data_IF_655228237767
#
_entry.id   IF_655228237767
#
_cell.length_a   1.000
_cell.length_b   1.000
_cell.length_c   1.000
_cell.angle_alpha   90.00
_cell.angle_beta   90.00
_cell.angle_gamma   90.00
#
_symmetry.space_group_name_H-M   'P 1'
#
loop_
_entity.id
_entity.type
_entity.pdbx_description
1 polymer ?
#
# COMPACT_ATOMS: atom_id res chain seq x y z
N UNK A 1 -10.95 -37.78 5.41
CA UNK A 1 -9.76 -36.83 5.99
C UNK A 1 -8.79 -36.08 4.23
N UNK A 2 -9.55 -34.93 4.26
CA UNK A 2 -9.39 -34.21 2.92
C UNK A 2 -8.20 -33.65 3.29
N UNK A 3 -7.07 -34.52 2.65
CA UNK A 3 -6.12 -33.51 2.37
C UNK A 3 -6.21 -31.97 2.16
N UNK A 4 -6.11 -30.78 2.90
CA UNK A 4 -6.35 -29.43 2.21
C UNK A 4 -5.35 -29.27 1.70
N UNK A 5 -5.01 -29.08 0.21
CA UNK A 5 -4.12 -28.32 -0.93
C UNK A 5 -4.03 -26.91 -0.07
N UNK A 6 -3.03 -26.97 0.81
CA UNK A 6 -2.67 -25.50 0.94
C UNK A 6 -1.89 -25.28 -0.27
N UNK A 7 -2.36 -24.85 -1.29
CA UNK A 7 -2.16 -23.95 -2.53
C UNK A 7 -1.43 -22.77 -1.84
N UNK A 8 -0.01 -22.51 -2.49
CA UNK A 8 0.55 -21.50 -2.80
C UNK A 8 -0.31 -19.95 -2.48
N UNK A 9 -0.46 -19.16 -1.68
CA UNK A 9 -1.18 -17.83 -2.10
C UNK A 9 -0.50 -17.43 -3.36
N UNK A 10 -2.26 -16.96 -4.12
CA UNK A 10 -2.49 -16.40 -5.34
C UNK A 10 -2.29 -14.99 -5.60
N UNK A 11 -1.70 -13.89 -6.34
CA UNK A 11 -2.20 -12.88 -6.57
C UNK A 11 -3.51 -13.07 -7.04
N UNK A 12 -4.40 -11.53 -6.80
CA UNK A 12 -5.74 -11.26 -7.40
C UNK A 12 -5.39 -10.94 -8.69
N UNK A 13 -3.95 -9.65 -8.39
CA UNK A 13 -4.14 -8.88 -10.03
C UNK A 13 -1.91 -9.10 -9.82
N UNK A 14 -2.06 -9.48 -11.10
CA UNK A 14 -0.59 -9.21 -11.65
C UNK A 14 -0.47 -8.29 -13.28
N UNK A 15 0.24 -7.29 -13.07
CA UNK A 15 1.38 -6.76 -13.59
C UNK A 15 2.06 -6.77 -14.12
N UNK A 16 2.18 -7.15 -15.38
CA UNK A 16 4.00 -7.16 -15.80
C UNK A 16 4.19 -5.66 -16.68
N UNK A 17 5.67 -5.17 -15.37
CA UNK A 17 6.19 -4.10 -16.00
C UNK A 17 7.61 -4.20 -16.20
N UNK A 18 8.09 -3.29 -17.39
CA UNK A 18 9.23 -3.36 -18.05
C UNK A 18 10.38 -3.50 -16.99
N UNK A 19 10.26 -3.38 -15.82
CA UNK A 19 11.11 -3.71 -14.71
C UNK A 19 11.08 -4.22 -13.88
N UNK A 20 9.84 -5.42 -13.37
CA UNK A 20 9.30 -5.56 -12.62
C UNK A 20 8.23 -6.13 -12.62
N UNK A 21 7.53 -7.28 -12.18
CA UNK A 21 6.15 -7.74 -11.65
C UNK A 21 5.67 -7.22 -10.54
N UNK A 22 4.58 -6.77 -10.76
CA UNK A 22 3.44 -6.67 -9.52
C UNK A 22 2.59 -7.48 -9.32
N UNK A 23 2.53 -8.51 -8.32
CA UNK A 23 1.42 -9.07 -7.22
C UNK A 23 0.47 -8.07 -6.62
N UNK A 24 -0.57 -8.85 -6.85
CA UNK A 24 -1.85 -7.71 -5.38
C UNK A 24 -2.66 -8.84 -5.15
N UNK A 25 -2.53 -8.99 -3.70
CA UNK A 25 -3.23 -9.84 -2.71
C UNK A 25 -4.71 -8.95 -2.46
N UNK A 26 -5.65 -9.97 -2.38
CA UNK A 26 -6.72 -9.22 -1.51
C UNK A 26 -7.18 -10.82 -0.75
N UNK A 27 -7.59 -10.17 0.19
CA UNK A 27 -8.10 -11.18 1.47
C UNK A 27 -6.99 -11.59 2.32
N UNK A 28 -7.41 -12.62 3.08
CA UNK A 28 -6.39 -13.32 4.41
C UNK A 28 -5.49 -14.29 3.62
N UNK A 29 -5.36 -14.69 2.54
CA UNK A 29 -4.38 -15.39 1.86
C UNK A 29 -3.50 -14.53 0.72
N UNK A 30 -1.94 -14.48 1.82
CA UNK A 30 -1.13 -13.21 1.61
C UNK A 30 0.60 -14.69 1.74
N UNK A 31 1.51 -14.12 0.82
CA UNK A 31 2.77 -14.40 0.90
C UNK A 31 3.30 -14.46 2.37
N UNK A 32 3.90 -14.86 3.05
CA UNK A 32 4.63 -14.73 4.42
C UNK A 32 5.04 -13.49 4.54
N UNK A 33 6.09 -12.92 3.85
CA UNK A 33 6.46 -11.70 3.70
C UNK A 33 5.47 -10.26 3.50
N UNK A 34 4.16 -10.50 3.24
CA UNK A 34 3.02 -9.81 3.74
C UNK A 34 2.31 -9.88 4.61
N UNK A 35 1.96 -11.08 5.26
CA UNK A 35 1.61 -11.02 6.85
C UNK A 35 1.59 -9.93 7.29
N UNK A 36 2.80 -8.90 7.86
CA UNK A 36 2.52 -8.15 8.84
C UNK A 36 2.18 -6.47 8.20
N UNK A 37 1.88 -6.51 6.81
CA UNK A 37 1.35 -5.21 5.48
C UNK A 37 -0.27 -5.58 6.02
N UNK A 38 -0.58 -7.09 5.41
CA UNK A 38 -2.06 -7.65 5.21
C UNK A 38 -2.98 -7.16 6.44
N UNK A 39 -1.77 -7.65 7.72
CA UNK A 39 -2.77 -7.55 9.38
C UNK A 39 -3.46 -5.99 9.27
N UNK A 40 -2.19 -4.99 8.78
CA UNK A 40 -2.59 -3.49 9.04
C UNK A 40 -3.19 -2.98 8.30
N UNK A 41 -3.41 -3.33 6.77
CA UNK A 41 -4.43 -2.46 6.32
C UNK A 41 -5.76 -3.21 6.00
N UNK A 42 -6.07 -4.60 6.94
CA UNK A 42 -7.43 -5.04 6.86
C UNK A 42 -7.73 -4.22 8.13
N UNK A 43 -7.25 -3.30 9.32
CA UNK A 43 -7.59 -2.41 10.11
C UNK A 43 -8.25 -1.20 9.50
N UNK A 44 -7.41 -1.01 8.64
CA UNK A 44 -8.15 0.60 7.68
C UNK A 44 -9.50 -0.07 6.84
N UNK A 45 -9.91 -0.94 6.85
CA UNK A 45 -11.34 -1.13 5.98
C UNK A 45 -11.88 -0.44 4.89
N UNK A 46 -10.70 -0.28 4.21
CA UNK A 46 -10.89 0.39 2.93
C UNK A 46 -10.30 -0.41 1.78
N UNK A 47 -11.28 -0.74 0.75
CA UNK A 47 -10.63 -1.81 -0.71
C UNK A 47 -9.86 -0.84 -1.12
N UNK A 48 -9.58 -0.02 -1.36
CA UNK A 48 -8.31 0.53 -1.80
C UNK A 48 -6.82 0.37 -1.49
N UNK A 49 -6.89 -0.33 -0.18
CA UNK A 49 -5.56 -0.64 0.33
C UNK A 49 -5.46 -2.38 0.09
N UNK A 50 -4.11 -2.59 -0.81
CA UNK A 50 -4.23 -3.88 -0.84
C UNK A 50 -2.68 -4.42 -0.82
N UNK A 51 -2.28 -5.55 -0.15
CA UNK A 51 -1.23 -6.06 0.26
C UNK A 51 -0.57 -6.47 -1.20
N UNK A 52 0.64 -5.84 -1.60
CA UNK A 52 1.91 -6.24 -2.74
C UNK A 52 3.11 -6.81 -2.68
N UNK A 53 3.27 -7.27 -3.35
CA UNK A 53 4.43 -7.56 -3.79
C UNK A 53 5.16 -7.48 -5.03
N UNK A 54 6.46 -5.93 -5.24
CA UNK A 54 6.78 -6.23 -6.21
C UNK A 54 8.61 -7.50 -6.37
N UNK A 55 8.10 -7.71 -7.56
CA UNK A 55 9.53 -9.21 -7.99
C UNK A 55 10.21 -7.82 -8.55
N UNK A 56 11.50 -7.60 -8.64
CA UNK A 56 12.34 -7.02 -9.54
C UNK A 56 13.00 -7.66 -10.50
N UNK A 57 13.16 -7.57 -11.89
CA UNK A 57 13.76 -8.33 -12.61
C UNK A 57 15.18 -9.14 -11.92
N UNK A 58 15.74 -8.39 -10.72
CA UNK A 58 16.94 -9.37 -10.22
C UNK A 58 16.61 -10.24 -9.83
N UNK A 59 15.53 -10.55 -9.25
CA UNK A 59 14.58 -11.60 -8.40
C UNK A 59 14.47 -11.05 -6.70
N UNK A 60 15.37 -9.98 -6.55
CA UNK A 60 14.38 -9.64 -5.25
C UNK A 60 13.02 -9.17 -5.28
N UNK A 61 12.80 -9.22 -3.57
CA UNK A 61 11.51 -9.15 -3.70
C UNK A 61 11.36 -8.15 -2.41
N UNK A 62 10.42 -7.24 -3.08
CA UNK A 62 9.65 -6.08 -1.34
C UNK A 62 8.21 -6.11 -1.36
N UNK A 63 7.78 -5.62 0.17
CA UNK A 63 6.62 -5.68 0.57
C UNK A 63 6.19 -4.45 0.57
N UNK A 64 4.50 -3.71 -0.46
CA UNK A 64 4.10 -3.09 -0.15
C UNK A 64 2.91 -3.24 0.04
N UNK A 65 2.12 -1.83 0.54
CA UNK A 65 0.42 -1.04 -0.31
C UNK A 65 0.80 -1.16 -1.37
N UNK A 66 -0.38 -1.95 -2.11
CA UNK A 66 -1.01 -1.12 -3.80
C UNK A 66 -2.00 -0.08 -2.81
N UNK A 67 -1.82 1.39 -3.16
CA UNK A 67 -3.05 2.14 -2.77
C UNK A 67 -3.80 2.83 -4.51
N UNK A 68 -4.63 2.09 -4.27
CA UNK A 68 -5.77 2.90 -5.20
C UNK A 68 -6.20 4.05 -4.46
N UNK A 69 -6.31 5.25 -5.61
CA UNK A 69 -7.68 6.43 -5.32
C UNK A 69 -8.70 6.32 -5.05
N UNK A 70 -9.18 6.93 -3.80
CA UNK A 70 -10.39 6.27 -3.09
C UNK A 70 -11.90 6.49 -4.66
N UNK A 71 -11.94 6.91 -5.16
CA UNK A 71 -13.16 6.80 -6.40
C UNK A 71 -12.95 5.96 -7.41
N UNK A 72 -12.04 5.00 -6.96
CA UNK A 72 -11.06 3.65 -8.35
C UNK A 72 -10.33 2.50 -7.12
N UNK A 73 -11.50 2.05 -5.84
CA UNK A 73 -11.07 0.74 -5.56
C UNK A 73 -10.51 -0.38 -5.88
N UNK A 74 -9.78 -0.49 -6.87
CA UNK A 74 -9.49 -1.54 -7.98
C UNK A 74 -9.88 -1.89 -9.06
N UNK A 75 -9.17 -2.96 -9.66
CA UNK A 75 -9.84 -3.19 -11.08
C UNK A 75 -11.02 -4.14 -10.82
N UNK A 76 -11.46 -4.33 -11.64
CA UNK A 76 -13.14 -4.94 -11.96
C UNK A 76 -13.38 -6.17 -11.67
N UNK A 77 -12.18 -6.69 -12.60
CA UNK A 77 -11.97 -8.40 -12.86
C UNK A 77 -10.45 -9.19 -12.40
N UNK A 78 -10.23 -10.27 -13.35
CA UNK A 78 -9.58 -11.15 -12.70
C UNK A 78 -7.98 -10.71 -13.44
N UNK A 79 -8.38 -10.11 -14.69
CA UNK A 79 -7.36 -9.94 -15.77
C UNK A 79 -7.10 -8.59 -16.13
N UNK A 80 -6.25 -7.70 -14.80
CA UNK A 80 -6.25 -6.13 -14.88
C UNK A 80 -5.38 -5.53 -16.39
N UNK A 81 -5.91 -4.63 -17.05
CA UNK A 81 -4.97 -3.88 -17.97
C UNK A 81 -3.87 -2.71 -17.14
N UNK A 82 -2.48 -2.29 -17.72
CA UNK A 82 -1.91 -1.39 -17.48
C UNK A 82 -2.37 -0.24 -16.99
N UNK A 83 -3.81 0.02 -17.49
CA UNK A 83 -4.35 1.59 -17.50
C UNK A 83 -5.29 1.11 -15.76
N UNK A 84 -5.14 -0.33 -15.05
CA UNK A 84 -5.84 -0.12 -13.57
C UNK A 84 -4.35 0.19 -12.99
N UNK A 85 -3.15 0.55 -13.40
CA UNK A 85 -2.19 1.01 -12.00
C UNK A 85 -2.13 2.39 -12.55
N UNK A 86 -3.18 3.07 -13.57
CA UNK A 86 -3.12 4.38 -13.32
C UNK A 86 -3.65 5.07 -11.77
N UNK A 87 -2.26 6.15 -11.61
CA UNK A 87 -2.54 6.84 -10.59
C UNK A 87 -2.77 5.73 -8.77
N UNK A 88 -2.32 4.76 -9.23
CA UNK A 88 -2.22 3.57 -7.77
C UNK A 88 -0.76 4.02 -7.27
N UNK A 89 -0.66 4.38 -5.95
CA UNK A 89 0.40 4.72 -5.31
C UNK A 89 1.21 2.93 -4.62
N UNK A 90 2.40 2.95 -4.37
CA UNK A 90 2.93 1.93 -3.94
C UNK A 90 3.13 2.42 -2.32
N UNK A 91 3.00 1.94 -1.36
CA UNK A 91 3.29 2.46 -0.12
C UNK A 91 3.72 1.85 1.03
N UNK A 92 4.71 1.88 2.06
CA UNK A 92 5.54 1.15 2.38
C UNK A 92 5.44 1.74 3.98
N UNK A 93 5.19 0.79 5.17
CA UNK A 93 4.94 1.26 6.45
C UNK A 93 6.07 1.80 7.04
N UNK A 94 5.96 3.17 7.13
CA UNK A 94 7.31 4.18 7.92
C UNK A 94 6.53 4.63 9.51
N UNK A 95 7.69 4.71 10.61
CA UNK A 95 7.23 5.48 11.55
C UNK A 95 7.83 6.81 11.73
N UNK A 96 6.43 7.30 11.39
CA UNK A 96 6.12 9.27 11.93
C UNK A 96 6.17 9.54 13.26
N UNK A 97 6.94 10.87 13.42
CA UNK A 97 6.61 11.45 14.52
C UNK A 97 6.65 12.74 14.15
N UNK A 98 5.41 13.95 15.22
CA UNK A 98 4.89 14.85 14.82
C UNK A 98 6.13 15.73 15.58
N UNK A 99 6.79 16.68 14.54
CA UNK A 99 7.81 17.51 14.95
C UNK A 99 7.26 18.81 16.36
N UNK A 100 5.89 19.25 16.76
CA UNK A 100 5.76 19.82 17.41
C UNK A 100 5.05 19.01 18.68
N UNK A 101 4.11 18.21 18.84
CA UNK A 101 3.77 17.08 20.26
C UNK A 101 4.53 15.92 20.22
N UNK A 102 5.29 15.43 19.43
CA UNK A 102 6.37 14.10 19.53
C UNK A 102 5.18 13.27 19.30
N UNK A 103 4.05 12.74 18.65
CA UNK A 103 3.22 11.68 18.81
C UNK A 103 3.95 11.23 17.59
N UNK A 104 3.66 9.98 18.04
CA UNK A 104 4.29 8.97 17.18
C UNK A 104 3.26 8.29 16.50
N UNK A 105 3.05 7.81 15.00
CA UNK A 105 2.20 7.08 13.91
C UNK A 105 3.28 6.58 13.20
N UNK A 106 1.94 5.31 13.09
CA UNK A 106 2.77 4.24 12.33
C UNK A 106 1.57 5.23 10.71
N UNK A 107 2.44 4.59 9.90
CA UNK A 107 1.99 5.41 8.76
C UNK A 107 2.08 4.99 7.45
N UNK A 108 1.25 4.87 5.96
CA UNK A 108 1.19 4.45 4.78
C UNK A 108 2.01 5.52 4.02
N UNK A 109 3.38 5.56 3.97
CA UNK A 109 4.17 6.51 3.31
C UNK A 109 4.67 6.19 1.59
N UNK A 110 4.22 7.12 0.52
CA UNK A 110 3.98 6.43 -0.22
C UNK A 110 5.95 6.38 -1.05
N UNK A 111 6.02 5.33 -1.71
CA UNK A 111 7.45 4.91 -2.10
C UNK A 111 7.37 5.97 -3.48
N UNK A 112 8.82 6.45 -3.16
CA UNK A 112 8.94 8.09 -4.26
C UNK A 112 10.73 7.73 -4.91
N UNK A 113 10.79 6.46 -5.08
CA UNK A 113 11.93 5.76 -6.14
C UNK A 113 11.81 4.94 -6.97
N UNK A 114 10.54 4.84 -7.25
CA UNK A 114 10.13 3.65 -7.84
C UNK A 114 9.51 4.33 -9.53
N UNK A 115 9.93 4.08 -10.88
CA UNK A 115 9.43 4.79 -12.25
C UNK A 115 7.92 4.53 -12.48
N UNK A 116 7.42 3.29 -11.21
CA UNK A 116 5.94 3.57 -11.52
C UNK A 116 5.71 5.14 -10.94
N UNK A 117 5.81 5.99 -10.74
CA UNK A 117 5.19 7.15 -10.13
C UNK A 117 5.47 8.53 -10.84
N UNK A 118 4.51 8.55 -11.82
CA UNK A 118 4.52 10.12 -12.25
C UNK A 118 3.39 11.13 -11.06
N UNK A 119 2.48 12.27 -11.53
CA UNK A 119 1.76 13.32 -10.87
C UNK A 119 0.81 11.90 -9.32
N UNK A 120 1.15 10.82 -9.26
CA UNK A 120 0.19 10.48 -8.88
C UNK A 120 -0.60 10.69 -7.45
N UNK A 121 0.07 11.62 -6.79
CA UNK A 121 -0.57 11.18 -4.98
C UNK A 121 -1.15 12.30 -5.38
N UNK A 122 -1.64 13.33 -6.18
CA UNK A 122 -2.61 14.21 -6.28
C UNK A 122 -3.88 13.75 -6.22
N UNK A 123 -4.22 12.93 -6.77
CA UNK A 123 -5.44 11.49 -7.21
C UNK A 123 -5.56 11.07 -5.73
N UNK A 124 -4.56 11.23 -4.49
CA UNK A 124 -4.91 10.42 -3.33
C UNK A 124 -5.78 11.75 -2.26
N UNK A 125 -6.65 11.54 -1.85
CA UNK A 125 -6.64 12.30 -0.21
C UNK A 125 -5.48 11.81 0.48
N UNK A 126 -4.71 12.49 1.15
CA UNK A 126 -3.39 12.27 1.45
C UNK A 126 -3.96 12.98 3.06
N UNK A 127 -3.27 12.24 4.70
CA UNK A 127 -3.15 12.94 5.99
C UNK A 127 -2.23 13.96 5.37
N UNK A 128 -2.32 15.39 5.99
CA UNK A 128 -1.33 15.93 5.81
C UNK A 128 -1.47 17.34 6.73
N UNK A 129 -0.70 16.83 7.97
CA UNK A 129 -1.04 17.71 9.40
C UNK A 129 -1.02 16.27 10.53
N UNK A 130 -0.64 16.75 11.88
CA UNK A 130 -0.76 16.45 13.44
C UNK A 130 -2.48 16.19 13.73
N UNK A 131 -2.62 14.70 13.56
CA UNK A 131 -4.49 14.41 14.20
C UNK A 131 -3.99 14.99 15.74
N UNK A 132 -3.41 14.71 16.02
CA UNK A 132 -3.38 15.06 17.63
C UNK A 132 -3.13 16.26 18.20
N UNK A 133 -2.27 17.26 17.71
CA UNK A 133 -2.06 18.71 18.12
C UNK A 133 -2.70 19.62 16.91
N UNK A 134 -3.58 19.07 15.60
CA UNK A 134 -3.95 19.66 14.87
C UNK A 134 -3.24 20.80 13.85
N UNK A 135 -1.86 20.95 13.72
CA UNK A 135 -0.48 21.32 13.18
C UNK A 135 -0.37 20.75 12.03
N UNK A 136 -0.88 21.94 11.05
CA UNK A 136 -0.68 21.18 9.58
C UNK A 136 0.44 20.80 9.30
N UNK A 137 1.09 20.43 7.67
CA UNK A 137 2.12 20.04 7.82
C UNK A 137 3.27 20.24 7.98
N UNK A 138 3.22 22.02 7.44
CA UNK A 138 4.08 22.63 7.16
C UNK A 138 5.47 22.67 8.94
N UNK A 139 4.52 22.78 10.13
CA UNK A 139 4.59 22.71 11.27
C UNK A 139 4.87 21.22 11.30
N UNK A 140 4.14 19.99 11.30
CA UNK A 140 4.19 19.04 12.19
C UNK A 140 4.98 18.05 11.33
N UNK A 141 5.19 17.88 9.84
CA UNK A 141 5.93 17.21 8.64
C UNK A 141 5.57 16.13 8.44
N UNK A 142 3.90 15.52 9.09
CA UNK A 142 3.22 14.61 8.98
C UNK A 142 2.40 14.57 7.76
N UNK A 143 3.26 13.41 6.97
CA UNK A 143 2.66 13.25 5.33
C UNK A 143 2.08 11.94 5.32
N UNK A 144 1.18 11.50 5.01
CA UNK A 144 1.09 10.01 4.65
C UNK A 144 -0.19 10.19 3.84
N UNK A 145 -0.46 8.45 2.99
CA UNK A 145 -1.50 8.01 2.42
C UNK A 145 -2.77 7.68 3.12
N UNK A 146 -2.20 6.86 4.76
CA UNK A 146 -3.12 6.72 6.09
C UNK A 146 -2.23 6.77 7.04
N UNK A 147 -2.84 6.82 7.88
CA UNK A 147 -2.35 6.66 9.39
C UNK A 147 -2.78 5.35 9.93
N UNK A 148 -1.94 4.16 10.39
CA UNK A 148 -2.43 2.96 11.12
C UNK A 148 -2.78 3.33 12.57
N UNK A 149 -3.84 2.19 12.79
CA UNK A 149 -4.40 2.20 14.00
C UNK A 149 -2.94 1.86 15.06
N UNK A 150 -2.79 2.71 16.18
CA UNK A 150 -1.73 2.26 17.21
C UNK A 150 -2.31 0.86 17.97
N UNK A 151 -2.02 -0.79 17.53
CA UNK A 151 -2.21 -1.70 18.15
C UNK A 151 -1.89 -1.91 19.73
#
# INVERSE_FOLDING_TARGET
MSTVETGAPRPRWRFALSWAELDVFTGNCVPGVLRPVAALVTCLGEDRFRPAVLRFAGGRESAFVAVWPPDRPGPPGDAPGMDDLRDVALAEVHDLSCLVCAARYRALYPEAGLPLFGTHLAAHRLVSGCPRCGSDFAASRVQALALLPSL
#
